data_IF_574335504205
#
_entry.id   IF_574335504205
#
_cell.length_a   1.000
_cell.length_b   1.000
_cell.length_c   1.000
_cell.angle_alpha   90.00
_cell.angle_beta   90.00
_cell.angle_gamma   90.00
#
_symmetry.space_group_name_H-M   'P 1'
#
loop_
_entity.id
_entity.type
_entity.pdbx_description
1 polymer ?
#
# COMPACT_ATOMS: atom_id res chain seq x y z
N UNK A 1 18.44 7.29 -4.95
CA UNK A 1 17.70 8.37 -5.49
C UNK A 1 17.53 9.17 -4.50
N UNK A 2 17.39 10.44 -4.46
CA UNK A 2 17.27 11.52 -3.74
C UNK A 2 15.84 11.81 -4.36
N UNK A 3 14.80 11.59 -5.64
CA UNK A 3 13.88 11.62 -5.81
C UNK A 3 13.29 10.16 -6.55
N UNK A 4 11.85 10.24 -6.75
CA UNK A 4 11.53 9.02 -7.73
C UNK A 4 10.66 10.03 -9.02
N UNK A 5 10.32 10.25 -10.01
CA UNK A 5 9.94 10.45 -11.21
C UNK A 5 8.56 9.22 -10.96
N UNK A 6 7.30 9.59 -11.99
CA UNK A 6 6.33 8.73 -12.77
C UNK A 6 7.32 7.86 -13.02
N UNK A 7 7.90 7.66 -14.10
CA UNK A 7 8.39 6.43 -14.55
C UNK A 7 8.80 5.19 -13.16
N UNK A 8 9.56 5.73 -12.39
CA UNK A 8 9.92 5.05 -11.14
C UNK A 8 8.14 4.36 -10.39
N UNK A 9 7.80 5.61 -10.03
CA UNK A 9 6.31 4.83 -9.63
C UNK A 9 5.70 4.03 -10.39
N UNK A 10 5.29 4.41 -11.60
CA UNK A 10 4.65 3.32 -12.08
C UNK A 10 5.19 1.82 -12.20
N UNK A 11 6.72 1.99 -11.95
CA UNK A 11 7.18 0.77 -11.79
C UNK A 11 7.15 -0.39 -10.37
N UNK A 12 7.12 0.78 -9.45
CA UNK A 12 6.57 0.49 -8.30
C UNK A 12 5.50 0.13 -7.96
N UNK A 13 4.45 0.63 -8.90
CA UNK A 13 2.62 0.09 -8.88
C UNK A 13 2.47 -0.87 -9.68
N UNK A 14 3.21 -1.36 -10.84
CA UNK A 14 3.36 -2.62 -11.63
C UNK A 14 4.01 -3.94 -10.59
N UNK A 15 4.98 -3.53 -9.77
CA UNK A 15 5.84 -4.53 -8.85
C UNK A 15 4.82 -5.19 -8.04
N UNK A 16 4.14 -4.24 -6.94
CA UNK A 16 2.88 -4.25 -5.88
C UNK A 16 1.87 -4.98 -6.42
N UNK A 17 1.57 -4.78 -7.58
CA UNK A 17 1.02 -5.51 -8.25
C UNK A 17 0.63 -7.09 -7.98
N UNK A 18 1.80 -6.88 -8.45
CA UNK A 18 2.62 -8.80 -8.91
C UNK A 18 2.98 -9.53 -7.84
N UNK A 19 3.21 -8.68 -6.70
CA UNK A 19 3.69 -9.06 -5.35
C UNK A 19 2.34 -9.55 -4.90
N UNK A 20 1.61 -8.78 -4.96
CA UNK A 20 -0.01 -9.28 -4.07
C UNK A 20 -0.48 -10.37 -5.10
N UNK A 21 -0.12 -10.60 -6.37
CA UNK A 21 -0.94 -11.17 -6.94
C UNK A 21 -0.52 -12.68 -6.65
N UNK A 22 1.00 -12.55 -6.78
CA UNK A 22 1.96 -14.28 -6.24
C UNK A 22 1.18 -14.69 -4.91
N UNK A 23 1.15 -13.72 -4.43
CA UNK A 23 1.10 -13.62 -2.38
C UNK A 23 -0.65 -14.13 -1.93
N UNK A 24 -1.50 -13.71 -2.77
CA UNK A 24 -3.06 -13.32 -2.30
C UNK A 24 -3.56 -14.64 -1.75
N UNK A 25 -3.08 -15.92 -2.27
CA UNK A 25 -3.72 -17.17 -1.14
C UNK A 25 -3.45 -17.20 -0.17
N UNK A 26 -2.00 -17.10 0.41
CA UNK A 26 -1.30 -16.52 1.84
C UNK A 26 -2.31 -16.02 2.77
N UNK A 27 -2.57 -14.55 1.48
CA UNK A 27 -3.65 -13.27 2.71
C UNK A 27 -4.88 -13.72 2.67
N UNK A 28 -5.38 -14.44 1.87
CA UNK A 28 -6.55 -15.28 2.05
C UNK A 28 -6.74 -16.43 3.12
N UNK A 29 -5.73 -17.23 3.26
CA UNK A 29 -5.98 -17.63 4.40
C UNK A 29 -5.72 -17.23 5.89
N UNK A 30 -5.09 -15.73 5.89
CA UNK A 30 -5.22 -15.26 7.45
C UNK A 30 -6.65 -14.35 7.53
N UNK A 31 -7.71 -14.74 6.50
CA UNK A 31 -8.98 -13.82 6.41
C UNK A 31 -9.87 -14.20 7.35
N UNK A 32 -10.06 -13.99 8.82
CA UNK A 32 -10.78 -14.18 10.08
C UNK A 32 -11.49 -13.26 10.46
N UNK A 33 -11.50 -11.79 10.39
CA UNK A 33 -11.93 -10.45 10.47
C UNK A 33 -12.20 -9.45 9.10
N UNK A 34 -13.18 -8.74 9.32
CA UNK A 34 -14.47 -8.80 9.72
C UNK A 34 -15.03 -10.33 9.31
N UNK A 35 -15.35 -10.91 8.74
CA UNK A 35 -15.77 -12.19 8.43
C UNK A 35 -15.04 -13.29 7.60
N UNK A 36 -14.84 -14.06 8.59
CA UNK A 36 -14.39 -15.61 7.95
C UNK A 36 -14.06 -16.24 6.68
N UNK A 37 -14.18 -15.31 5.29
CA UNK A 37 -14.77 -16.08 3.86
C UNK A 37 -13.75 -16.47 3.02
N UNK A 38 -12.40 -15.83 3.47
CA UNK A 38 -11.22 -16.30 3.12
C UNK A 38 -11.12 -15.60 1.72
N UNK A 39 -11.20 -14.38 1.33
CA UNK A 39 -11.55 -13.68 0.26
C UNK A 39 -10.62 -12.18 -0.11
N UNK A 40 -9.82 -12.18 1.41
CA UNK A 40 -9.40 -10.73 1.36
C UNK A 40 -8.20 -10.98 0.88
N UNK A 41 -7.18 -11.53 0.34
CA UNK A 41 -6.20 -11.40 -0.76
C UNK A 41 -6.60 -11.17 -2.21
N UNK A 42 -7.78 -11.85 -2.61
CA UNK A 42 -8.18 -12.51 -4.06
C UNK A 42 -8.91 -11.18 -3.77
N UNK A 43 -9.77 -10.02 -3.69
CA UNK A 43 -10.18 -9.03 -3.12
C UNK A 43 -9.01 -8.24 -3.09
N UNK A 44 -8.15 -8.26 -2.98
CA UNK A 44 -6.76 -6.81 -2.66
C UNK A 44 -6.23 -7.18 -3.94
N UNK A 45 -6.06 -8.15 -4.48
CA UNK A 45 -5.31 -8.47 -5.94
C UNK A 45 -6.18 -7.81 -6.81
N UNK A 46 -7.44 -8.36 -6.63
CA UNK A 46 -8.15 -7.62 -8.04
C UNK A 46 -8.32 -6.09 -8.04
N UNK A 47 -8.95 -5.35 -7.07
CA UNK A 47 -8.76 -4.41 -6.67
C UNK A 47 -7.27 -3.58 -6.81
N UNK A 48 -6.32 -3.87 -6.68
CA UNK A 48 -5.02 -3.22 -6.90
C UNK A 48 -4.97 -3.32 -8.31
N UNK A 49 -5.15 -4.80 -9.00
CA UNK A 49 -4.60 -4.64 -10.03
C UNK A 49 -5.73 -3.93 -11.36
N UNK A 50 -6.76 -3.83 -10.55
CA UNK A 50 -7.76 -2.98 -11.58
C UNK A 50 -7.06 -1.29 -11.95
N UNK A 51 -6.73 -0.70 -10.68
CA UNK A 51 -5.36 0.40 -10.77
C UNK A 51 -4.38 0.00 -11.73
N UNK A 52 -3.72 -0.59 -11.51
CA UNK A 52 -2.02 -1.10 -11.74
C UNK A 52 -2.57 -1.24 -13.54
N UNK A 53 -3.44 -1.47 -14.10
CA UNK A 53 -3.74 -2.03 -15.67
C UNK A 53 -3.94 -0.04 -16.39
N UNK A 54 -4.59 0.60 -15.70
CA UNK A 54 -4.55 1.98 -16.04
C UNK A 54 -3.37 2.59 -15.91
N UNK A 55 -2.65 2.53 -15.06
CA UNK A 55 -1.50 2.95 -14.53
C UNK A 55 -0.72 2.32 -15.64
N UNK A 56 -0.04 1.47 -16.28
CA UNK A 56 0.32 0.62 -17.27
C UNK A 56 0.27 1.41 -18.63
N UNK A 57 -1.15 1.41 -19.03
CA UNK A 57 -1.33 2.07 -20.07
C UNK A 57 -0.56 3.70 -20.28
N UNK A 58 -0.10 4.32 -19.18
CA UNK A 58 0.48 5.81 -19.28
C UNK A 58 2.11 5.80 -20.02
N UNK A 59 2.40 6.65 -20.47
CA UNK A 59 3.57 6.77 -21.07
C UNK A 59 4.82 7.06 -19.83
N UNK A 60 5.82 6.95 -19.72
CA UNK A 60 7.00 6.28 -18.90
C UNK A 60 7.33 8.01 -18.50
N UNK A 61 7.19 9.20 -19.59
CA UNK A 61 7.27 11.15 -19.18
C UNK A 61 6.24 11.05 -18.31
N UNK A 62 5.33 10.31 -17.87
CA UNK A 62 3.71 10.87 -17.20
C UNK A 62 4.63 11.57 -15.51
N UNK A 63 3.90 12.61 -15.44
CA UNK A 63 4.63 13.24 -13.93
C UNK A 63 3.78 11.99 -12.70
N UNK A 64 4.73 12.07 -11.63
CA UNK A 64 4.02 11.09 -10.97
C UNK A 64 2.82 11.29 -10.38
N UNK A 65 2.42 12.67 -9.98
CA UNK A 65 0.64 13.20 -9.65
C UNK A 65 -0.17 12.47 -10.43
N UNK A 66 -0.10 12.19 -12.00
CA UNK A 66 -0.82 11.67 -12.65
C UNK A 66 -0.92 10.24 -12.65
N UNK A 67 0.40 9.56 -12.78
CA UNK A 67 0.03 8.01 -12.61
C UNK A 67 -0.51 7.86 -10.93
N UNK A 68 -0.44 8.81 -10.12
CA UNK A 68 -1.02 8.52 -8.56
C UNK A 68 -2.32 8.79 -8.91
N UNK A 69 -3.06 9.40 -9.43
CA UNK A 69 -4.23 10.13 -9.78
C UNK A 69 -4.83 8.87 -10.50
N UNK A 70 -4.15 8.20 -11.34
CA UNK A 70 -5.06 7.14 -12.73
C UNK A 70 -5.02 6.10 -11.72
N UNK A 71 -3.62 5.92 -10.64
CA UNK A 71 -4.15 4.66 -10.24
C UNK A 71 -5.02 4.91 -9.11
N UNK A 72 -5.26 5.88 -8.64
CA UNK A 72 -6.60 5.80 -7.78
C UNK A 72 -8.20 6.15 -8.04
N UNK A 73 -8.29 6.75 -9.51
CA UNK A 73 -9.15 6.25 -9.90
C UNK A 73 -9.56 4.86 -10.65
N UNK A 74 -8.44 4.46 -11.09
CA UNK A 74 -8.90 2.65 -10.87
C UNK A 74 -8.62 1.80 -9.85
N UNK A 75 -8.35 2.04 -9.21
CA UNK A 75 -8.56 1.44 -7.34
C UNK A 75 -10.12 1.44 -7.47
N UNK A 76 -10.62 2.82 -7.75
CA UNK A 76 -11.81 2.75 -6.64
C UNK A 76 -12.91 2.64 -7.37
N UNK A 77 -13.09 2.19 -8.81
CA UNK A 77 -13.80 1.35 -10.05
C UNK A 77 -13.52 -0.05 -10.00
N UNK A 78 -12.36 -0.55 -9.55
CA UNK A 78 -12.62 -1.75 -9.19
C UNK A 78 -12.85 -2.34 -7.75
N UNK A 79 -12.30 -1.51 -6.38
CA UNK A 79 -12.54 -2.40 -5.38
C UNK A 79 -13.74 -3.22 -5.14
N UNK A 80 -12.90 -3.67 -4.20
CA UNK A 80 -14.02 -5.44 -3.55
C UNK A 80 -13.46 -5.07 -2.47
N UNK A 81 -14.49 -5.41 -1.32
CA UNK A 81 -14.41 -6.06 -0.04
C UNK A 81 -14.03 -4.73 0.81
N UNK A 82 -13.83 -5.11 1.90
CA UNK A 82 -13.30 -3.98 2.92
C UNK A 82 -12.18 -3.60 2.63
N UNK A 83 -11.18 -4.52 3.15
CA UNK A 83 -10.06 -3.85 2.81
C UNK A 83 -9.17 -3.33 1.43
N UNK A 84 -10.13 -4.14 0.19
CA UNK A 84 -10.22 -3.63 -0.96
C UNK A 84 -10.50 -1.82 -1.11
N UNK A 85 -11.33 -1.49 -0.98
CA UNK A 85 -12.17 -0.04 -0.57
C UNK A 85 -10.80 0.69 0.64
N UNK A 86 -10.30 0.14 1.42
CA UNK A 86 -9.54 0.80 2.76
C UNK A 86 -8.27 0.91 1.30
N UNK A 87 -7.91 0.31 0.61
CA UNK A 87 -6.46 0.02 0.09
C UNK A 87 -7.25 1.27 -0.93
N UNK A 88 -8.39 1.40 -1.46
CA UNK A 88 -8.40 2.54 -2.53
C UNK A 88 -8.25 3.65 -1.90
N UNK A 89 -8.82 3.88 -0.56
CA UNK A 89 -8.85 5.66 0.12
C UNK A 89 -7.36 5.56 0.41
N UNK A 90 -6.34 4.81 1.37
CA UNK A 90 -4.76 4.89 1.34
C UNK A 90 -4.38 5.48 -0.20
N UNK A 91 -4.45 4.98 -1.49
CA UNK A 91 -4.02 5.70 -2.81
C UNK A 91 -4.61 7.33 -2.90
N UNK A 92 -6.01 7.13 -2.42
CA UNK A 92 -7.04 8.47 -2.93
C UNK A 92 -6.03 9.49 -2.44
N UNK A 93 -5.38 8.93 -0.65
CA UNK A 93 -4.85 10.13 0.22
C UNK A 93 -3.20 10.47 -0.49
N UNK A 94 -2.42 9.57 -0.90
CA UNK A 94 -1.70 9.56 -1.68
C UNK A 94 -1.76 10.05 -2.94
N UNK A 95 -2.58 9.98 -4.07
CA UNK A 95 -3.02 11.27 -5.02
C UNK A 95 -3.01 12.48 -4.98
N UNK A 96 -4.04 12.49 -3.60
CA UNK A 96 -4.19 14.22 -3.06
C UNK A 96 -3.27 15.00 -2.72
N UNK A 97 -1.78 13.84 -1.92
CA UNK A 97 -0.67 14.76 -1.66
C UNK A 97 0.03 15.01 -2.78
N UNK A 98 0.02 14.25 -3.84
CA UNK A 98 1.33 13.78 -5.00
C UNK A 98 0.58 15.12 -5.96
N UNK A 99 -0.70 15.54 -6.20
CA UNK A 99 -1.14 16.59 -7.27
C UNK A 99 -0.44 17.55 -7.71
N UNK A 100 -0.50 17.48 -9.15
CA UNK A 100 0.80 18.39 -9.75
C UNK A 100 2.02 18.36 -9.59
N UNK A 101 2.14 17.15 -9.20
CA UNK A 101 4.38 16.97 -8.82
C UNK A 101 4.32 16.10 -9.75
N UNK A 102 5.90 16.94 -10.70
CA UNK A 102 6.35 16.01 -11.59
C UNK A 102 7.18 14.81 -11.04
N UNK A 103 7.83 14.94 -9.80
CA UNK A 103 8.88 14.16 -9.11
C UNK A 103 8.73 14.51 -7.54
N UNK A 104 9.30 13.16 -6.69
CA UNK A 104 8.75 13.43 -5.17
C UNK A 104 10.16 12.88 -4.72
N UNK A 105 10.15 13.82 -3.87
CA UNK A 105 11.36 13.28 -2.78
C UNK A 105 10.91 12.42 -1.23
N UNK A 106 11.93 12.22 -0.47
CA UNK A 106 11.80 11.72 0.64
C UNK A 106 10.11 12.49 1.82
N UNK A 107 10.59 13.36 1.75
CA UNK A 107 9.95 14.15 2.31
C UNK A 107 8.04 14.66 2.00
N UNK A 108 8.03 14.89 0.28
CA UNK A 108 6.98 14.28 0.05
C UNK A 108 6.18 13.02 -0.44
N UNK A 109 6.64 12.03 -0.20
CA UNK A 109 6.32 11.17 -0.43
C UNK A 109 6.03 10.48 0.94
N UNK A 110 6.43 10.82 2.03
CA UNK A 110 6.50 10.89 3.33
C UNK A 110 5.10 11.38 3.82
N UNK A 111 5.00 12.26 3.42
CA UNK A 111 3.44 13.55 3.42
C UNK A 111 2.55 12.61 2.22
N UNK A 112 2.79 12.12 1.43
CA UNK A 112 1.92 11.05 0.52
C UNK A 112 1.14 10.33 1.22
N UNK A 113 2.47 9.56 1.84
CA UNK A 113 1.38 8.04 2.79
C UNK A 113 0.97 8.19 4.36
N UNK A 114 1.24 9.49 4.97
CA UNK A 114 0.93 10.28 5.98
C UNK A 114 -0.68 10.96 5.52
N UNK A 115 -1.02 10.82 4.46
CA UNK A 115 -2.22 11.88 3.80
C UNK A 115 -3.19 10.12 3.28
N UNK A 116 -2.85 9.16 3.25
CA UNK A 116 -3.51 8.23 2.67
C UNK A 116 -4.00 7.25 4.03
N UNK A 117 -3.15 7.58 4.84
CA UNK A 117 -3.34 7.17 6.36
C UNK A 117 -4.86 8.04 6.70
N UNK A 118 -4.85 8.92 7.06
CA UNK A 118 -5.58 9.76 7.07
C UNK A 118 -6.81 9.94 6.03
N UNK A 119 -6.70 9.93 5.09
CA UNK A 119 -8.16 9.35 4.39
C UNK A 119 -9.07 8.19 4.09
N UNK A 120 -8.09 7.16 4.58
CA UNK A 120 -8.47 6.18 5.06
C UNK A 120 -8.98 5.88 6.15
N UNK A 121 -8.88 6.51 7.38
CA UNK A 121 -9.59 6.56 8.42
C UNK A 121 -10.84 7.37 8.75
N UNK A 122 -11.00 8.30 7.67
CA UNK A 122 -12.16 9.61 7.68
C UNK A 122 -13.07 8.35 6.76
N UNK A 123 -12.97 7.63 5.49
CA UNK A 123 -13.52 6.65 5.10
C UNK A 123 -14.59 5.63 6.22
N UNK A 124 -14.32 5.47 7.40
CA UNK A 124 -14.52 4.23 7.72
C UNK A 124 -15.29 4.88 8.80
N UNK A 125 -16.73 4.70 8.98
CA UNK A 125 -17.23 5.31 9.64
C UNK A 125 -16.83 4.38 11.51
N UNK A 126 -16.92 3.61 11.69
CA UNK A 126 -15.52 2.68 13.09
C UNK A 126 -14.82 2.27 12.81
N UNK A 127 -13.33 3.11 12.45
CA UNK A 127 -12.07 2.53 12.54
C UNK A 127 -11.99 1.33 13.86
N UNK A 128 -11.63 0.01 13.45
CA UNK A 128 -11.08 -1.18 14.44
C UNK A 128 -9.39 -1.16 14.38
N UNK A 129 -8.68 -0.99 15.72
CA UNK A 129 -7.60 -1.19 15.82
C UNK A 129 -6.85 -2.61 15.48
N UNK A 130 -5.94 -2.90 15.49
CA UNK A 130 -5.49 -4.15 14.87
C UNK A 130 -5.50 -4.54 13.08
N UNK A 131 -5.68 -3.60 12.47
CA UNK A 131 -6.37 -4.01 11.10
C UNK A 131 -5.66 -3.12 10.25
N UNK A 132 -5.43 -2.85 8.77
CA UNK A 132 -4.97 -2.55 7.52
C UNK A 132 -4.61 -0.89 8.02
N UNK A 133 -5.72 -0.45 8.92
CA UNK A 133 -5.48 1.34 9.60
C UNK A 133 -4.49 1.28 10.26
N UNK A 134 -4.34 0.74 11.15
CA UNK A 134 -3.38 0.65 12.00
C UNK A 134 -2.21 0.50 10.87
N UNK A 135 -2.07 -0.64 10.40
CA UNK A 135 -0.59 -0.94 9.65
C UNK A 135 -0.14 0.12 9.42
N UNK A 136 -1.03 1.10 8.17
CA UNK A 136 -1.06 2.26 7.57
C UNK A 136 -0.49 3.51 8.55
N UNK A 137 -1.32 3.63 9.32
CA UNK A 137 -0.83 4.80 10.45
C UNK A 137 -0.08 4.65 10.88
N UNK A 138 0.64 3.48 11.35
CA UNK A 138 2.11 3.58 12.22
C UNK A 138 3.03 3.36 11.73
N UNK A 139 3.31 2.76 10.01
CA UNK A 139 4.19 2.63 9.35
C UNK A 139 4.41 3.82 8.90
N UNK A 140 2.92 4.84 8.34
CA UNK A 140 3.38 6.30 8.09
C UNK A 140 3.84 7.00 8.91
N UNK A 141 3.64 7.18 10.11
CA UNK A 141 4.01 8.15 11.40
C UNK A 141 5.46 7.44 11.76
N UNK A 142 5.62 6.16 11.75
CA UNK A 142 7.17 5.87 12.12
C UNK A 142 8.27 6.37 10.69
N UNK A 143 7.98 6.79 10.04
CA UNK A 143 8.40 6.70 8.49
C UNK A 143 7.98 8.55 8.26
N UNK A 144 7.44 8.88 8.94
CA UNK A 144 7.16 10.59 8.95
C UNK A 144 8.53 10.87 9.37
N UNK A 145 8.95 10.32 10.76
CA UNK A 145 9.52 10.47 11.75
C UNK A 145 10.89 10.43 11.70
N UNK A 146 11.17 9.17 10.47
CA UNK A 146 12.86 9.04 10.16
C UNK A 146 12.82 10.08 8.87
N UNK A 147 12.15 10.70 8.64
CA UNK A 147 12.91 12.00 7.03
C UNK A 147 13.86 12.77 8.02
N UNK A 148 14.93 12.76 6.97
CA UNK A 148 15.86 13.54 7.34
C UNK A 148 16.73 14.32 5.71
N UNK A 149 17.36 15.29 6.05
CA UNK A 149 17.68 16.05 4.65
C UNK A 149 18.90 15.33 4.16
N UNK A 150 18.54 15.30 2.82
CA UNK A 150 19.28 14.80 1.75
C UNK A 150 19.22 12.82 1.88
N UNK A 151 18.22 12.17 2.93
CA UNK A 151 18.18 11.06 3.04
C UNK A 151 17.49 10.46 1.27
N UNK A 152 18.28 9.30 1.26
CA UNK A 152 17.85 8.75 0.08
C UNK A 152 16.53 7.79 -0.09
N UNK A 153 15.72 7.84 -1.33
CA UNK A 153 14.43 7.10 -1.47
C UNK A 153 14.28 5.95 -0.75
N UNK A 154 15.29 4.58 -1.38
CA UNK A 154 15.61 3.33 -0.96
C UNK A 154 15.87 3.57 1.00
N UNK A 155 16.55 4.31 1.54
CA UNK A 155 16.79 3.91 2.38
C UNK A 155 15.26 4.61 3.34
N UNK A 156 14.74 5.55 3.35
CA UNK A 156 13.63 5.82 3.87
C UNK A 156 12.31 4.57 3.48
N UNK A 157 12.32 4.33 2.11
CA UNK A 157 11.47 3.32 2.02
C UNK A 157 11.57 1.63 2.62
N UNK A 158 12.77 1.64 2.50
CA UNK A 158 13.35 0.14 3.78
C UNK A 158 12.48 0.65 4.85
N UNK A 159 12.92 1.44 5.43
CA UNK A 159 12.36 1.59 6.89
C UNK A 159 10.95 1.86 7.22
N UNK A 160 10.25 2.38 6.10
CA UNK A 160 8.55 2.26 6.34
C UNK A 160 8.16 0.68 5.93
N UNK A 161 8.74 0.28 4.93
CA UNK A 161 8.35 -1.14 5.26
C UNK A 161 8.45 -2.32 6.33
N UNK A 162 9.47 -2.05 7.26
CA UNK A 162 10.25 -2.95 8.21
C UNK A 162 9.21 -2.08 9.27
N UNK A 163 8.78 -0.74 9.16
CA UNK A 163 7.85 -0.26 10.47
C UNK A 163 6.44 -1.00 9.99
N UNK A 164 5.56 -0.94 9.00
CA UNK A 164 4.45 -1.95 8.34
C UNK A 164 4.85 -3.22 8.94
N UNK A 165 5.67 -4.01 8.63
CA UNK A 165 6.25 -5.14 9.05
C UNK A 165 5.83 -5.32 10.45
N UNK A 166 6.53 -4.59 11.24
CA UNK A 166 6.34 -4.74 12.63
C UNK A 166 4.81 -4.39 13.74
N UNK A 167 4.15 -2.86 12.69
CA UNK A 167 2.95 -2.86 12.99
C UNK A 167 1.73 -4.19 13.09
N UNK A 168 1.86 -4.81 11.48
CA UNK A 168 1.32 -5.69 11.37
C UNK A 168 1.66 -7.33 12.11
N UNK A 169 2.94 -7.42 12.78
CA UNK A 169 3.65 -8.64 13.07
C UNK A 169 2.64 -7.94 14.68
N UNK A 170 2.27 -7.16 15.08
CA UNK A 170 1.14 -6.65 16.83
C UNK A 170 -0.28 -6.90 16.31
N UNK A 171 -0.66 -6.95 15.29
CA UNK A 171 -2.23 -6.45 15.35
C UNK A 171 -2.70 -7.67 15.79
N UNK A 172 -1.96 -8.74 15.90
CA UNK A 172 -3.49 -9.79 17.79
C UNK A 172 -2.72 -9.11 18.57
N UNK A 173 -2.27 -8.36 19.20
CA UNK A 173 -2.32 -7.56 20.40
C UNK A 173 -3.32 -6.75 20.33
N UNK A 174 -4.08 -6.00 19.59
CA UNK A 174 -4.75 -5.61 19.02
C UNK A 174 -6.28 -5.74 18.70
N UNK A 175 -6.17 -6.96 18.36
CA UNK A 175 -7.60 -7.30 17.63
C UNK A 175 -7.26 -8.66 18.41
N UNK A 176 -8.38 -8.78 19.14
CA UNK A 176 -8.18 -10.25 20.38
C UNK A 176 -8.72 -11.47 19.17
N UNK A 177 -9.46 -11.73 18.52
CA UNK A 177 -9.74 -12.45 16.93
C UNK A 177 -8.64 -12.92 16.74
N UNK A 178 -7.72 -12.00 16.25
CA UNK A 178 -6.76 -12.87 15.45
C UNK A 178 -5.90 -13.55 16.51
N UNK A 179 -5.40 -13.08 17.57
CA UNK A 179 -4.66 -13.66 18.63
C UNK A 179 -5.37 -15.02 19.13
N UNK A 180 -6.51 -15.11 19.01
CA UNK A 180 -7.47 -16.16 19.45
C UNK A 180 -6.79 -17.38 18.10
N UNK A 181 -7.40 -17.02 16.95
CA UNK A 181 -6.88 -18.07 15.55
C UNK A 181 -5.27 -17.56 15.40
N UNK A 182 -4.65 -16.94 15.60
CA UNK A 182 -3.01 -17.10 15.93
C UNK A 182 -3.10 -16.82 15.11
N UNK A 183 -2.96 -16.16 13.87
CA UNK A 183 -2.91 -14.88 13.16
C UNK A 183 -2.77 -13.66 13.17
N UNK A 184 -2.29 -12.40 11.49
CA UNK A 184 -2.27 -11.35 11.99
C UNK A 184 -3.28 -10.87 10.72
N UNK A 185 -3.28 -9.35 10.61
CA UNK A 185 -4.29 -8.98 10.05
C UNK A 185 -4.09 -9.31 8.42
N UNK A 186 -4.97 -9.69 7.98
CA UNK A 186 -5.15 -10.46 6.54
C UNK A 186 -5.13 -8.54 5.43
N UNK A 187 -5.88 -8.03 5.81
CA UNK A 187 -5.82 -6.18 5.12
C UNK A 187 -4.27 -5.78 5.01
N UNK A 188 -3.53 -5.78 6.42
CA UNK A 188 -3.09 -5.49 6.68
C UNK A 188 -1.20 -6.05 6.18
N UNK A 189 -1.06 -7.44 5.72
CA UNK A 189 -1.06 -8.37 5.15
C UNK A 189 -0.99 -8.09 3.59
N UNK A 190 -1.82 -7.44 3.10
CA UNK A 190 -1.77 -7.20 1.48
C UNK A 190 -1.23 -6.31 1.35
N UNK A 191 -1.78 -5.11 2.36
CA UNK A 191 -0.96 -3.95 2.16
C UNK A 191 0.39 -3.89 2.07
N UNK A 192 1.38 -4.54 2.99
CA UNK A 192 2.60 -5.03 3.28
C UNK A 192 3.48 -5.77 2.17
N UNK A 193 2.72 -6.67 1.15
CA UNK A 193 2.70 -7.32 0.07
C UNK A 193 2.77 -5.94 -0.98
N UNK A 194 2.09 -5.05 -1.10
CA UNK A 194 1.97 -4.28 -2.31
C UNK A 194 3.36 -2.97 -1.91
N UNK A 195 3.25 -3.14 -0.76
CA UNK A 195 5.02 -2.03 0.00
C UNK A 195 6.00 -2.86 -0.55
N UNK A 196 6.20 -3.65 -0.32
CA UNK A 196 7.26 -4.86 -0.73
C UNK A 196 7.64 -4.55 -2.13
N UNK A 197 6.33 -4.97 -3.18
CA UNK A 197 6.35 -4.62 -4.34
C UNK A 197 7.14 -3.31 -4.84
N UNK A 198 6.95 -2.25 -4.37
CA UNK A 198 7.66 -0.93 -4.87
C UNK A 198 8.75 -1.11 -3.91
N UNK A 199 9.26 -1.65 -2.68
CA UNK A 199 10.81 -1.43 -2.32
C UNK A 199 11.52 -2.19 -3.65
N UNK A 200 10.90 -3.29 -3.88
CA UNK A 200 11.99 -4.85 -4.88
C UNK A 200 11.90 -3.31 -6.36
N UNK A 201 10.90 -2.75 -6.88
CA UNK A 201 11.00 -1.74 -7.83
C UNK A 201 12.02 -0.94 -7.57
N UNK A 202 12.16 -0.29 -6.67
CA UNK A 202 13.19 0.84 -5.82
C UNK A 202 14.46 0.27 -6.32
N UNK A 203 14.86 -1.16 -5.66
CA UNK A 203 15.90 -1.99 -5.82
C UNK A 203 16.31 -2.50 -6.78
N UNK A 204 15.58 -2.23 -8.22
CA UNK A 204 15.99 -2.54 -9.34
C UNK A 204 15.79 -4.34 -9.93
N UNK A 205 14.53 -4.77 -8.81
CA UNK A 205 14.53 -5.95 -8.99
C UNK A 205 13.62 -6.33 -9.89
N UNK A 206 13.31 -7.33 -10.80
CA UNK A 206 12.03 -7.32 -11.70
C UNK A 206 11.28 -8.70 -11.09
N UNK A 207 10.51 -8.80 -10.95
CA UNK A 207 9.49 -9.80 -10.14
C UNK A 207 8.33 -10.63 -11.60
N UNK A 208 8.63 -12.02 -11.71
CA UNK A 208 7.62 -12.57 -12.54
C UNK A 208 6.22 -12.91 -12.22
N UNK A 209 5.32 -12.74 -12.61
CA UNK A 209 4.03 -12.76 -12.04
C UNK A 209 3.51 -14.62 -12.38
N UNK A 210 3.39 -15.28 -11.22
CA UNK A 210 2.95 -16.58 -11.60
C UNK A 210 1.69 -16.50 -11.79
N UNK A 211 1.24 -17.86 -12.43
CA UNK A 211 -0.01 -18.01 -12.93
C UNK A 211 -0.87 -18.53 -12.04
#
# INVERSE_FOLDING_TARGET
MKEINGKMFKQMVLSGAIVLHNNHPEVDALNVFPVPDGDTGTNMSLTFNSGAEQVEKLADDTPIGDIAKTLSKGLLMGARGNSGVILSQIFRGVAKSLKGKETANVAELSDAFSSGAKVAYKAVMRPVEGTILTVIRESADAAAKYVQPDMEIEDWFSYFVKSAEKSLDNTPELLPVLKEVGVVDSGGAGLLLVLTGFMAALAGEVIEKVD
#
